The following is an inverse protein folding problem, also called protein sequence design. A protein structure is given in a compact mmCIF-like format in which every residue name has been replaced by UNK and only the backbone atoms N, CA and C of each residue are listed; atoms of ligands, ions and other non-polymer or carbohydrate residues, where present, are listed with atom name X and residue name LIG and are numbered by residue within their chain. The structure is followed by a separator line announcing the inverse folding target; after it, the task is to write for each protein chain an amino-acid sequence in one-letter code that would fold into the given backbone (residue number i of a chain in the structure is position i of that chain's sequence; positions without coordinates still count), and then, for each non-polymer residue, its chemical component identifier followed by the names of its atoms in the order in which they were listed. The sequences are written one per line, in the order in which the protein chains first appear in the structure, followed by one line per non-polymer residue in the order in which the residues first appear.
data_IF_276930897143
#
_entry.id   IF_276930897143
#
_cell.length_a   1.000
_cell.length_b   1.000
_cell.length_c   1.000
_cell.angle_alpha   90.00
_cell.angle_beta   90.00
_cell.angle_gamma   90.00
#
_symmetry.space_group_name_H-M   'P 1'
#
loop_
_entity.id
_entity.type
_entity.pdbx_description
1 polymer ?
#
# COMPACT_ATOMS: atom_id res chain seq x y z
N UNK A 1 14.75 -42.79 -0.08
CA UNK A 1 13.10 -42.53 -0.16
C UNK A 1 13.04 -41.43 0.24
N UNK A 2 12.84 -40.08 -0.58
CA UNK A 2 11.91 -40.12 -1.35
C UNK A 2 10.65 -39.93 -0.77
N UNK A 3 10.11 -38.81 -0.48
CA UNK A 3 8.50 -38.38 -0.75
C UNK A 3 7.70 -37.95 0.39
N UNK A 4 7.53 -37.29 1.11
CA UNK A 4 6.02 -36.36 1.02
C UNK A 4 6.33 -35.14 1.81
N UNK A 5 6.17 -34.25 0.51
CA UNK A 5 5.14 -33.61 -0.20
C UNK A 5 4.03 -32.80 0.74
N UNK A 6 4.44 -31.69 1.44
CA UNK A 6 4.00 -30.45 1.73
C UNK A 6 3.38 -29.86 0.75
N UNK A 7 2.39 -29.79 0.59
CA UNK A 7 1.09 -29.08 -0.10
C UNK A 7 1.46 -27.60 -0.13
N UNK A 8 2.00 -26.67 -0.51
CA UNK A 8 1.63 -24.82 -0.83
C UNK A 8 0.30 -24.89 -0.40
N UNK A 9 0.30 -24.79 0.45
CA UNK A 9 -1.33 -23.90 0.83
C UNK A 9 -1.12 -22.75 0.50
N UNK A 10 -1.75 -22.19 -0.98
CA UNK A 10 -1.72 -20.52 -1.23
C UNK A 10 -2.26 -19.93 0.38
N UNK A 11 -1.89 -18.46 0.29
CA UNK A 11 -2.35 -17.49 0.68
C UNK A 11 -2.48 -16.89 1.99
N UNK A 12 -1.94 -16.22 2.86
CA UNK A 12 -2.23 -15.51 3.99
C UNK A 12 -1.71 -16.36 5.72
N UNK A 13 -0.44 -17.13 4.91
CA UNK A 13 0.45 -17.31 6.23
C UNK A 13 1.42 -15.95 6.73
N UNK A 14 0.78 -14.66 7.09
CA UNK A 14 1.98 -13.98 7.72
C UNK A 14 2.78 -14.52 8.89
N UNK A 15 4.04 -14.55 7.90
CA UNK A 15 5.20 -14.36 8.82
C UNK A 15 5.43 -14.26 10.24
N UNK A 16 6.13 -14.46 11.15
CA UNK A 16 6.03 -14.40 12.32
C UNK A 16 6.80 -12.93 12.26
N UNK A 17 8.20 -12.69 11.32
CA UNK A 17 8.89 -11.99 10.84
C UNK A 17 7.78 -10.90 10.66
N UNK A 18 6.80 -10.72 10.04
CA UNK A 18 6.03 -9.64 9.40
C UNK A 18 5.39 -8.98 10.59
N UNK A 19 4.81 -9.52 11.58
CA UNK A 19 4.24 -9.19 12.62
C UNK A 19 5.55 -8.43 13.55
N UNK A 20 6.23 -8.88 13.65
CA UNK A 20 7.30 -8.29 14.84
C UNK A 20 7.47 -7.35 14.19
N UNK A 21 8.00 -7.14 12.96
CA UNK A 21 8.15 -6.07 12.11
C UNK A 21 8.01 -5.10 12.31
N UNK A 22 6.67 -5.16 12.07
CA UNK A 22 5.44 -4.05 11.81
C UNK A 22 5.31 -3.77 13.66
N UNK A 23 5.14 -4.52 14.49
CA UNK A 23 4.67 -4.11 15.99
C UNK A 23 6.44 -3.47 16.44
N UNK A 24 7.34 -3.77 16.22
CA UNK A 24 8.48 -2.59 16.91
C UNK A 24 8.68 -1.04 16.37
N UNK A 25 8.55 -1.42 14.70
CA UNK A 25 8.19 -0.07 13.82
C UNK A 25 6.84 0.65 14.54
N UNK A 26 6.25 0.06 14.62
CA UNK A 26 4.77 0.82 14.79
C UNK A 26 5.06 1.73 16.41
N UNK A 27 4.07 2.85 16.51
CA UNK A 27 3.82 3.36 18.02
C UNK A 27 3.09 2.28 18.99
N UNK A 28 3.87 2.33 19.99
CA UNK A 28 3.18 1.70 21.11
C UNK A 28 1.67 1.78 21.38
N UNK A 29 0.79 0.84 21.56
CA UNK A 29 -0.82 0.88 21.50
C UNK A 29 -0.64 -0.28 22.74
N UNK A 30 -2.10 0.10 23.63
CA UNK A 30 -2.71 -0.60 24.59
C UNK A 30 -3.79 -1.23 23.98
N UNK A 31 -4.59 -0.63 23.14
CA UNK A 31 -6.25 -0.52 22.31
C UNK A 31 -6.69 -1.93 22.76
N UNK A 32 -8.49 -1.83 22.99
CA UNK A 32 -8.79 -3.05 23.14
C UNK A 32 -9.89 -3.63 22.14
N UNK A 33 -10.53 -4.65 22.87
CA UNK A 33 -11.45 -4.96 21.30
C UNK A 33 -12.94 -4.06 21.14
N UNK A 34 -12.97 -2.83 22.40
CA UNK A 34 -14.12 -2.37 22.07
C UNK A 34 -13.24 -1.16 21.12
N UNK A 35 -12.85 -0.88 21.14
CA UNK A 35 -11.93 0.17 20.63
C UNK A 35 -11.69 -0.08 18.81
N UNK A 36 -11.30 -1.28 18.36
CA UNK A 36 -10.95 -1.89 17.61
C UNK A 36 -12.37 -2.10 16.90
N UNK A 37 -13.80 -2.17 17.54
CA UNK A 37 -14.90 -2.58 16.89
C UNK A 37 -15.38 -1.13 16.79
N UNK A 38 -15.11 -0.13 17.23
CA UNK A 38 -15.56 1.57 17.03
C UNK A 38 -14.70 1.90 15.33
N UNK A 39 -13.25 1.37 15.81
CA UNK A 39 -13.03 1.75 14.47
C UNK A 39 -13.21 0.85 13.24
N UNK A 40 -13.35 -0.17 12.91
CA UNK A 40 -14.21 -0.90 12.55
C UNK A 40 -15.60 -0.68 11.48
N UNK A 41 -16.12 0.29 12.88
CA UNK A 41 -17.69 0.95 12.65
C UNK A 41 -17.61 2.23 12.43
N UNK A 42 -16.50 2.71 11.99
CA UNK A 42 -16.50 3.69 11.09
C UNK A 42 -15.78 3.68 9.98
N UNK A 43 -15.31 2.86 9.47
CA UNK A 43 -14.95 2.66 8.55
C UNK A 43 -16.34 2.28 7.06
N UNK A 44 -16.56 3.22 6.38
CA UNK A 44 -17.55 2.87 5.79
C UNK A 44 -17.17 2.06 4.41
N UNK A 45 -16.63 0.74 4.57
CA UNK A 45 -16.31 0.09 3.53
C UNK A 45 -15.46 -1.60 4.47
N UNK A 46 -16.73 -2.14 3.60
CA UNK A 46 -15.97 -3.71 4.29
C UNK A 46 -14.52 -4.29 3.94
N UNK A 47 -14.33 -3.72 2.94
CA UNK A 47 -12.79 -3.50 1.96
C UNK A 47 -11.70 -3.18 2.95
N UNK A 48 -12.24 -1.81 3.30
CA UNK A 48 -11.12 -0.79 3.51
C UNK A 48 -10.01 -1.53 5.00
N UNK A 49 -10.81 -2.23 5.61
CA UNK A 49 -9.91 -2.33 6.93
C UNK A 49 -9.22 -3.77 6.77
N UNK A 50 -9.32 -4.46 5.70
CA UNK A 50 -8.95 -5.78 5.48
C UNK A 50 -7.03 -5.61 5.43
N UNK A 51 -6.56 -4.32 5.30
CA UNK A 51 -5.45 -4.00 5.72
C UNK A 51 -4.60 -3.88 7.14
N UNK A 52 -5.19 -2.85 7.43
CA UNK A 52 -4.43 -1.71 8.87
C UNK A 52 -5.30 -2.41 9.78
N UNK A 53 -6.34 -3.35 9.85
CA UNK A 53 -7.08 -3.21 10.96
C UNK A 53 -6.46 -5.15 12.22
N UNK A 54 -5.82 -5.97 11.33
CA UNK A 54 -5.33 -7.12 11.79
C UNK A 54 -3.91 -6.84 12.19
N UNK A 55 -2.99 -5.75 11.44
CA UNK A 55 -1.68 -5.40 12.42
C UNK A 55 -2.08 -4.79 13.19
N UNK A 56 -2.84 -3.91 13.27
CA UNK A 56 -2.93 -3.30 14.37
C UNK A 56 -3.97 -3.93 16.20
N UNK A 57 -4.18 -5.12 15.70
CA UNK A 57 -4.66 -5.63 16.86
C UNK A 57 -3.63 -6.84 17.09
N UNK A 58 -2.32 -7.12 16.09
CA UNK A 58 -1.28 -7.76 16.78
C UNK A 58 -0.82 -7.34 17.44
N UNK A 59 -0.95 -5.51 16.98
CA UNK A 59 0.31 -5.23 17.94
C UNK A 59 -0.05 -4.59 19.17
N UNK A 60 -1.26 -4.77 19.48
CA UNK A 60 -1.96 -4.45 20.99
C UNK A 60 -1.24 -5.12 21.48
N UNK A 61 -0.83 -4.14 22.61
CA UNK A 61 0.05 -4.58 23.77
C UNK A 61 1.61 -5.27 23.65
N UNK A 62 1.77 -4.92 22.22
CA UNK A 62 2.89 -5.45 21.91
C UNK A 62 4.25 -4.50 23.16
N UNK A 63 5.01 -5.16 24.10
CA UNK A 63 5.91 -4.45 24.58
C UNK A 63 7.12 -4.30 24.21
N UNK A 64 7.50 -4.42 23.05
CA UNK A 64 9.12 -4.51 22.38
C UNK A 64 9.00 -3.27 21.43
N UNK A 65 9.82 -2.25 21.60
CA UNK A 65 10.36 -1.42 20.83
C UNK A 65 11.57 -0.66 20.62
N UNK A 66 12.54 -0.77 19.84
CA UNK A 66 13.61 -0.29 19.40
C UNK A 66 13.70 1.20 19.92
N UNK A 67 14.98 2.01 21.01
CA UNK A 67 15.27 3.15 21.15
C UNK A 67 15.34 3.81 19.74
N UNK A 68 16.56 3.20 19.31
CA UNK A 68 16.62 3.97 18.06
C UNK A 68 15.38 3.67 16.54
N UNK A 69 14.46 3.32 16.44
CA UNK A 69 13.78 3.15 15.83
C UNK A 69 13.07 4.43 15.10
N UNK A 70 12.79 4.43 14.25
CA UNK A 70 12.61 5.67 13.13
C UNK A 70 10.74 6.05 13.85
N UNK A 71 10.99 7.74 14.47
CA UNK A 71 9.76 8.35 14.51
C UNK A 71 9.56 9.95 13.97
N UNK A 72 9.83 9.40 12.70
CA UNK A 72 9.91 10.85 11.72
C UNK A 72 10.65 12.15 12.44
N UNK A 73 10.54 13.04 11.51
CA UNK A 73 9.35 13.37 10.38
C UNK A 73 9.96 12.43 8.98
N UNK A 74 8.68 12.18 8.52
CA UNK A 74 8.92 11.45 7.05
C UNK A 74 9.10 12.69 6.62
N UNK A 75 10.36 11.83 5.09
CA UNK A 75 10.79 13.01 4.19
C UNK A 75 11.73 13.60 4.33
N UNK A 76 13.01 14.11 3.57
CA UNK A 76 14.32 14.45 2.64
C UNK A 76 13.96 15.21 1.62
N UNK A 77 15.49 15.80 1.45
CA UNK A 77 16.29 16.44 0.11
C UNK A 77 16.42 15.03 -0.08
N UNK A 78 16.27 14.46 -1.42
CA UNK A 78 16.76 13.39 -2.05
C UNK A 78 17.67 14.36 -2.79
N UNK A 79 18.88 13.12 -3.17
CA UNK A 79 20.23 13.09 -4.33
C UNK A 79 19.48 13.18 -6.00
N UNK A 80 18.40 11.95 -6.05
CA UNK A 80 17.41 12.50 -7.03
C UNK A 80 15.88 12.21 -6.53
N UNK A 81 14.93 13.38 -7.70
CA UNK A 81 13.80 13.28 -7.42
C UNK A 81 13.16 12.14 -7.45
N UNK A 82 11.77 11.45 -6.81
CA UNK A 82 11.50 10.27 -6.45
C UNK A 82 10.04 10.37 -7.47
N UNK A 83 9.67 9.10 -8.27
CA UNK A 83 8.93 8.87 -8.53
C UNK A 83 7.74 8.37 -7.61
N UNK A 84 6.88 8.82 -7.02
CA UNK A 84 5.78 8.04 -6.38
C UNK A 84 4.60 7.40 -6.89
N UNK A 85 4.68 5.78 -6.68
CA UNK A 85 2.96 5.71 -7.30
C UNK A 85 1.83 5.10 -7.20
N UNK A 86 0.69 5.71 -6.84
CA UNK A 86 -0.15 5.63 -5.63
C UNK A 86 -1.76 5.10 -6.84
N UNK A 87 -2.54 3.93 -6.41
CA UNK A 87 -3.65 3.73 -7.13
C UNK A 87 -5.05 4.38 -6.02
N UNK A 88 -6.18 4.65 -7.27
CA UNK A 88 -7.04 5.31 -6.54
C UNK A 88 -7.89 4.07 -5.90
N UNK A 89 -7.76 3.06 -5.67
CA UNK A 89 -8.20 2.13 -4.90
C UNK A 89 -7.57 0.70 -4.36
N UNK A 90 -6.35 1.30 -3.74
CA UNK A 90 -5.53 0.20 -2.81
C UNK A 90 -6.12 0.29 -1.79
N UNK A 91 -6.56 -0.92 -1.18
CA UNK A 91 -6.97 -1.45 0.63
C UNK A 91 -6.19 -1.32 1.31
N UNK A 92 -4.76 -1.25 0.79
CA UNK A 92 -3.50 -1.52 1.92
C UNK A 92 -2.88 -0.28 1.86
N UNK A 93 -2.48 0.25 1.01
CA UNK A 93 -1.72 2.04 1.10
C UNK A 93 -2.79 2.80 0.32
N UNK A 94 -3.41 3.06 0.88
CA UNK A 94 -4.90 4.13 0.30
C UNK A 94 -4.11 5.16 0.00
N UNK A 95 -4.70 5.46 -1.26
CA UNK A 95 -3.93 6.96 -2.44
C UNK A 95 -3.53 8.01 -1.76
N UNK A 96 -4.39 8.32 0.13
CA UNK A 96 -4.00 9.33 0.32
C UNK A 96 -2.18 9.41 1.17
N UNK A 97 -2.13 8.13 1.50
CA UNK A 97 -0.86 7.80 1.63
C UNK A 97 0.15 8.12 0.83
N UNK A 98 -0.23 7.76 -0.47
CA UNK A 98 0.89 8.46 -1.20
C UNK A 98 0.79 9.78 -1.79
N UNK A 99 -0.18 10.73 -1.26
CA UNK A 99 -0.24 12.32 -1.51
C UNK A 99 0.45 12.58 -0.12
N UNK A 100 0.45 11.91 0.94
CA UNK A 100 1.36 12.21 2.40
C UNK A 100 3.21 12.19 1.38
N UNK A 101 3.40 11.11 1.13
CA UNK A 101 4.57 10.91 0.55
C UNK A 101 5.37 11.41 -0.12
N UNK A 102 4.55 12.02 -1.31
CA UNK A 102 4.72 13.40 -2.18
C UNK A 102 4.69 14.49 -1.61
N UNK A 103 3.99 14.79 -0.66
CA UNK A 103 4.14 16.19 -0.12
C UNK A 103 5.58 16.07 0.94
N UNK A 104 6.06 15.17 1.61
CA UNK A 104 6.71 14.60 2.34
C UNK A 104 8.26 15.41 1.75
N UNK A 105 8.63 14.62 0.27
CA UNK A 105 9.70 14.38 -0.41
C UNK A 105 9.71 15.80 -1.85
N UNK A 106 10.16 16.89 -0.92
CA UNK A 106 10.65 18.07 -2.67
C UNK A 106 10.99 17.31 -3.54
N UNK A 107 10.11 18.18 -4.48
CA UNK A 107 10.79 17.85 -5.94
C UNK A 107 9.65 16.28 -6.49
N UNK A 108 9.54 15.57 -5.52
CA UNK A 108 8.46 14.23 -6.10
C UNK A 108 7.71 14.52 -7.37
N UNK A 109 7.31 13.54 -8.08
CA UNK A 109 5.71 13.60 -8.07
C UNK A 109 5.00 12.08 -8.27
N UNK A 110 3.85 12.46 -7.76
CA UNK A 110 2.76 11.30 -7.73
C UNK A 110 2.45 10.99 -9.44
N UNK A 111 2.57 9.76 -9.38
CA UNK A 111 1.75 9.07 -10.87
C UNK A 111 0.58 8.32 -10.18
N UNK A 112 -0.44 9.17 -10.45
CA UNK A 112 -1.78 7.95 -10.13
C UNK A 112 -2.14 7.08 -11.07
N UNK A 113 -2.45 5.97 -10.53
CA UNK A 113 -3.23 4.87 -11.36
C UNK A 113 -4.55 4.84 -10.82
N UNK A 114 -5.55 4.68 -12.02
CA UNK A 114 -7.04 4.77 -11.79
C UNK A 114 -7.20 3.45 -11.81
N UNK A 115 -7.32 2.76 -10.84
CA UNK A 115 -7.15 1.02 -10.70
C UNK A 115 -7.51 0.39 -9.35
N UNK A 116 -8.23 -0.65 -9.05
CA UNK A 116 -8.37 -1.27 -7.78
C UNK A 116 -7.23 -2.11 -7.41
N UNK A 117 -6.87 -2.61 -6.11
CA UNK A 117 -6.00 -3.24 -5.87
C UNK A 117 -4.63 -2.91 -5.79
N UNK A 118 -3.88 -3.69 -4.49
CA UNK A 118 -2.59 -2.92 -4.14
C UNK A 118 -1.11 -3.31 -4.98
N UNK A 119 -0.73 -1.74 -4.86
CA UNK A 119 0.40 -1.40 -5.96
C UNK A 119 -0.18 -1.56 -7.19
N UNK A 120 0.89 -0.96 -8.16
CA UNK A 120 0.16 -0.95 -9.33
C UNK A 120 0.45 -1.96 -10.33
N UNK A 121 0.81 -3.03 -9.50
CA UNK A 121 0.94 -4.20 -10.44
C UNK A 121 -0.19 -5.20 -10.49
N UNK A 122 -1.37 -4.70 -9.81
CA UNK A 122 -2.36 -5.79 -9.84
C UNK A 122 -3.61 -5.04 -10.91
N UNK A 123 -2.74 -4.08 -11.79
CA UNK A 123 -4.22 -3.64 -12.67
C UNK A 123 -3.03 -3.46 -13.92
N UNK A 124 -2.68 -3.90 -14.79
CA UNK A 124 -1.79 -3.63 -16.18
C UNK A 124 -2.21 -2.35 -16.58
N UNK A 125 -1.55 -1.33 -16.84
CA UNK A 125 -1.40 -0.03 -17.61
C UNK A 125 0.01 0.65 -18.44
N UNK A 126 0.13 0.29 -19.83
CA UNK A 126 0.83 0.69 -20.53
C UNK A 126 1.58 1.86 -20.48
N UNK A 127 0.58 2.93 -19.69
CA UNK A 127 0.48 4.14 -19.54
C UNK A 127 1.74 4.41 -18.25
N UNK A 128 1.42 3.51 -17.16
CA UNK A 128 2.75 3.54 -15.86
C UNK A 128 3.45 3.13 -16.40
N UNK A 129 4.09 2.14 -16.91
CA UNK A 129 5.21 1.38 -17.57
C UNK A 129 5.73 2.39 -18.45
N UNK A 130 5.43 2.73 -18.83
CA UNK A 130 6.38 3.67 -19.65
C UNK A 130 7.10 5.09 -18.76
N UNK A 131 6.27 5.40 -17.74
CA UNK A 131 6.71 6.58 -17.12
C UNK A 131 7.98 5.87 -15.86
N UNK A 132 7.58 4.30 -15.64
CA UNK A 132 8.43 3.74 -14.80
C UNK A 132 9.93 3.65 -15.58
N UNK A 133 10.03 3.23 -16.84
CA UNK A 133 10.78 3.02 -17.33
C UNK A 133 11.39 4.28 -17.77
N UNK A 134 10.64 5.34 -18.27
CA UNK A 134 11.79 6.57 -18.51
C UNK A 134 12.27 7.19 -17.03
N UNK A 135 11.45 6.67 -15.79
CA UNK A 135 12.12 7.22 -14.76
C UNK A 135 13.17 6.29 -14.27
N UNK A 136 13.12 5.22 -14.56
CA UNK A 136 14.70 4.57 -14.24
C UNK A 136 15.76 4.31 -15.25
N UNK A 137 15.33 4.79 -16.92
CA UNK A 137 16.05 5.21 -17.58
C UNK A 137 17.08 6.23 -17.84
N UNK A 138 16.71 7.42 -17.44
CA UNK A 138 17.08 8.67 -17.56
C UNK A 138 16.56 9.95 -16.54
N UNK A 139 15.78 8.65 -15.45
CA UNK A 139 15.08 9.99 -14.37
C UNK A 139 14.38 10.82 -14.73
N UNK A 140 13.23 10.61 -15.68
CA UNK A 140 12.28 11.57 -16.72
C UNK A 140 10.89 11.27 -15.21
N UNK A 141 10.33 12.27 -14.93
CA UNK A 141 8.80 12.65 -14.03
C UNK A 141 7.89 12.53 -15.16
N UNK A 142 6.94 12.40 -15.29
CA UNK A 142 5.43 12.39 -15.67
C UNK A 142 5.22 13.93 -15.18
N UNK A 143 4.71 14.72 -15.73
CA UNK A 143 3.66 15.80 -15.36
C UNK A 143 2.82 16.00 -14.27
N UNK A 144 2.84 16.89 -13.36
CA UNK A 144 2.03 16.53 -12.47
C UNK A 144 1.03 16.66 -12.68
N UNK A 145 -0.37 15.39 -11.57
CA UNK A 145 -1.52 15.45 -12.11
C UNK A 145 -1.59 14.36 -13.07
N UNK A 146 -0.66 13.66 -13.62
CA UNK A 146 -0.81 12.69 -14.48
C UNK A 146 -1.51 11.36 -13.92
N UNK A 147 -2.68 10.68 -14.39
CA UNK A 147 -3.19 9.87 -14.14
C UNK A 147 -2.98 8.53 -15.77
N UNK A 148 -3.28 7.21 -14.97
CA UNK A 148 -2.83 6.27 -16.14
C UNK A 148 -3.83 5.51 -15.73
N UNK A 149 -4.77 4.83 -17.35
CA UNK A 149 -6.08 3.99 -16.20
C UNK A 149 -5.02 2.78 -17.11
N UNK A 150 -5.76 1.75 -16.39
CA UNK A 150 -5.43 0.46 -16.41
C UNK A 150 -5.89 0.01 -18.07
N UNK A 151 -5.42 -1.23 -18.91
CA UNK A 151 -5.41 -1.02 -20.30
C UNK A 151 -6.78 -2.27 -20.64
N UNK A 152 -6.95 -3.30 -19.31
CA UNK A 152 -8.23 -3.57 -19.33
C UNK A 152 -9.00 -3.61 -18.39
N UNK A 153 -10.47 -3.67 -18.71
CA UNK A 153 -11.57 -3.96 -17.62
C UNK A 153 -11.35 -4.82 -16.13
N UNK A 154 -11.83 -4.21 -15.02
CA UNK A 154 -11.92 -5.00 -13.86
C UNK A 154 -12.35 -5.96 -14.04
N UNK A 155 -13.64 -6.10 -15.01
CA UNK A 155 -14.46 -7.01 -15.81
C UNK A 155 -14.66 -7.22 -16.92
N UNK A 156 -13.69 -8.15 -17.69
CA UNK A 156 -14.13 -8.16 -18.99
C UNK A 156 -15.47 -9.05 -19.52
N UNK A 157 -16.61 -8.03 -20.41
CA UNK A 157 -17.66 -8.40 -20.69
C UNK A 157 -19.17 -7.56 -19.75
N UNK A 158 -18.78 -6.75 -18.64
CA UNK A 158 -19.54 -5.84 -18.30
C UNK A 158 -20.08 -4.97 -19.01
N UNK A 159 -21.27 -5.15 -19.54
CA UNK A 159 -21.89 -4.10 -20.74
C UNK A 159 -22.32 -2.46 -19.33
N UNK A 160 -21.32 -1.51 -19.81
CA UNK A 160 -21.76 -0.74 -19.02
C UNK A 160 -22.87 0.11 -19.13
N UNK A 161 -23.84 -0.38 -20.41
CA UNK A 161 -24.98 0.65 -20.84
C UNK A 161 -25.95 0.70 -19.72
N UNK A 162 -25.85 0.28 -18.44
CA UNK A 162 -27.09 0.37 -17.47
C UNK A 162 -26.32 0.82 -16.30
N UNK A 163 -26.01 2.58 -16.19
CA UNK A 163 -26.03 3.15 -15.07
C UNK A 163 -26.29 4.74 -15.24
#
# INVERSE_FOLDING_TARGET
MLHSGGSQSNGLIRSDATVVIFCTDSDPSDADASQFREYMSSINSTFAGMGSLPFMIHCAGWKFHPEDRFRGPVGANTSSLLLIIGNTADPITVISGAKKANAAFPGSVLLTQDSPGHTFLTSVSNCTYRHIAAYFANGSLPDEGTVCLPDVPLFPGADLTHS
#
